data_IF_325753595134
#
_entry.id   IF_325753595134
#
_cell.length_a   1.000
_cell.length_b   1.000
_cell.length_c   1.000
_cell.angle_alpha   90.00
_cell.angle_beta   90.00
_cell.angle_gamma   90.00
#
_symmetry.space_group_name_H-M   'P 1'
#
loop_
_entity.id
_entity.type
_entity.pdbx_description
1 polymer ?
#
# COMPACT_ATOMS: atom_id res chain seq x y z
N UNK A 1 7.26 -40.83 3.05
CA UNK A 1 5.91 -39.98 2.73
C UNK A 1 5.91 -38.33 3.67
N UNK A 2 5.82 -37.58 3.02
CA UNK A 2 6.33 -36.12 3.08
C UNK A 2 4.96 -35.42 4.44
N UNK A 3 5.46 -35.11 5.13
CA UNK A 3 4.37 -33.87 5.89
C UNK A 3 5.70 -33.01 6.00
N UNK A 4 5.06 -32.07 5.46
CA UNK A 4 5.86 -30.51 5.10
C UNK A 4 5.20 -29.44 4.57
N UNK A 5 4.02 -29.04 4.66
CA UNK A 5 3.44 -27.87 4.56
C UNK A 5 2.03 -27.29 5.09
N UNK A 6 2.92 -26.94 6.45
CA UNK A 6 1.63 -26.06 6.99
C UNK A 6 2.95 -25.19 8.10
N UNK A 7 3.76 -24.64 7.68
CA UNK A 7 4.47 -23.66 7.88
C UNK A 7 4.81 -22.61 7.05
N UNK A 8 4.20 -22.33 5.74
CA UNK A 8 4.07 -21.41 4.78
C UNK A 8 2.92 -19.97 5.15
N UNK A 9 1.83 -20.67 5.82
CA UNK A 9 0.91 -19.50 5.90
C UNK A 9 0.86 -18.49 6.82
N UNK A 10 1.44 -18.82 8.13
CA UNK A 10 2.03 -18.13 9.48
C UNK A 10 3.01 -16.89 8.16
N UNK A 11 4.14 -17.25 8.13
CA UNK A 11 5.07 -16.67 7.15
C UNK A 11 5.05 -15.70 5.95
N UNK A 12 3.50 -15.76 5.63
CA UNK A 12 3.03 -15.01 4.74
C UNK A 12 1.89 -13.79 5.24
N UNK A 13 1.38 -14.57 6.15
CA UNK A 13 0.81 -13.57 7.34
C UNK A 13 1.53 -12.58 7.78
N UNK A 14 2.73 -12.78 8.36
CA UNK A 14 3.67 -12.09 8.88
C UNK A 14 4.29 -10.88 7.67
N UNK A 15 4.66 -11.33 6.72
CA UNK A 15 5.31 -10.98 5.23
C UNK A 15 4.03 -9.44 5.40
N UNK A 16 3.04 -9.51 5.26
CA UNK A 16 2.00 -8.46 5.12
C UNK A 16 1.97 -7.36 6.34
N UNK A 17 2.60 -7.80 7.47
CA UNK A 17 2.10 -7.10 9.08
C UNK A 17 3.81 -5.91 9.13
N UNK A 18 4.62 -6.28 7.96
CA UNK A 18 6.00 -5.71 8.43
C UNK A 18 6.41 -5.12 6.74
N UNK A 19 5.66 -4.59 6.16
CA UNK A 19 6.16 -3.60 5.16
C UNK A 19 6.84 -2.47 6.02
N UNK A 20 7.86 -2.10 6.80
CA UNK A 20 8.39 -0.98 7.32
C UNK A 20 8.05 0.33 6.11
N UNK A 21 7.50 1.36 6.40
CA UNK A 21 6.68 2.56 6.05
C UNK A 21 8.09 2.72 5.06
N UNK A 22 7.58 2.71 3.67
CA UNK A 22 8.59 2.76 2.49
C UNK A 22 9.21 3.92 2.61
N UNK A 23 9.98 4.12 3.30
CA UNK A 23 11.28 5.75 3.24
C UNK A 23 11.68 5.85 1.94
N UNK A 24 10.55 5.90 0.42
CA UNK A 24 10.77 6.46 -0.45
C UNK A 24 11.96 7.28 -0.75
N UNK A 25 13.24 7.17 -0.56
CA UNK A 25 14.00 8.36 -0.65
C UNK A 25 14.46 9.00 -2.23
N UNK A 26 14.44 7.83 -3.36
CA UNK A 26 14.64 8.49 -4.28
C UNK A 26 13.59 8.03 -5.33
N UNK A 27 13.28 8.90 -6.43
CA UNK A 27 12.15 8.39 -7.77
C UNK A 27 12.18 7.40 -8.93
N UNK A 28 13.62 6.78 -8.21
CA UNK A 28 14.03 5.69 -8.87
C UNK A 28 13.20 4.35 -8.32
N UNK A 29 13.39 4.75 -6.73
CA UNK A 29 12.77 3.76 -5.26
C UNK A 29 11.14 3.65 -6.09
N UNK A 30 10.81 4.62 -5.96
CA UNK A 30 9.25 5.03 -6.10
C UNK A 30 8.76 4.37 -7.60
N UNK A 31 9.51 4.46 -8.74
CA UNK A 31 8.98 4.11 -9.93
C UNK A 31 9.16 2.45 -9.89
N UNK A 32 10.02 1.49 -9.23
CA UNK A 32 9.81 0.00 -9.13
C UNK A 32 9.26 -0.50 -8.30
N UNK A 33 8.51 0.32 -7.08
CA UNK A 33 7.40 0.03 -6.05
C UNK A 33 6.40 -0.04 -6.96
N UNK A 34 5.83 1.17 -7.40
CA UNK A 34 4.86 1.53 -8.92
C UNK A 34 4.52 0.02 -9.56
N UNK A 35 5.96 0.06 -10.66
CA UNK A 35 5.76 -1.05 -11.50
C UNK A 35 5.32 -2.61 -10.66
N UNK A 36 6.05 -2.62 -9.57
CA UNK A 36 5.84 -4.13 -8.78
C UNK A 36 4.58 -4.45 -8.57
N UNK A 37 4.15 -2.86 -8.03
CA UNK A 37 2.79 -3.37 -7.10
C UNK A 37 1.33 -3.64 -8.33
N UNK A 38 1.90 -2.89 -9.98
CA UNK A 38 0.81 -3.08 -10.64
C UNK A 38 1.21 -4.50 -10.85
N UNK A 39 2.20 -5.36 -11.32
CA UNK A 39 1.90 -6.68 -11.33
C UNK A 39 1.37 -7.61 -10.03
N UNK A 40 0.74 -7.17 -9.32
CA UNK A 40 0.46 -7.36 -7.70
C UNK A 40 -0.72 -7.10 -7.65
N UNK A 41 -1.11 -5.70 -7.45
CA UNK A 41 -2.93 -5.60 -7.25
C UNK A 41 -3.39 -5.32 -8.80
N UNK A 42 -2.67 -5.75 -10.21
CA UNK A 42 -3.86 -5.41 -11.82
C UNK A 42 -4.68 -6.79 -12.16
N UNK A 43 -5.11 -7.69 -11.98
CA UNK A 43 -5.38 -8.83 -11.85
C UNK A 43 -5.44 -8.72 -13.65
N UNK A 44 -5.96 -7.59 -14.39
CA UNK A 44 -5.55 -7.49 -15.77
C UNK A 44 -4.64 -7.57 -16.69
N UNK A 45 -4.01 -8.75 -17.85
CA UNK A 45 -3.19 -8.97 -17.89
C UNK A 45 -3.04 -7.29 -19.02
N UNK A 46 -4.14 -7.17 -19.62
CA UNK A 46 -4.02 -5.67 -20.80
C UNK A 46 -3.76 -4.35 -19.57
N UNK A 47 -4.69 -4.71 -18.59
CA UNK A 47 -4.84 -3.34 -17.67
C UNK A 47 -2.96 -3.03 -17.16
N UNK A 48 -2.33 -4.35 -16.68
CA UNK A 48 -0.74 -4.17 -16.43
C UNK A 48 -0.26 -4.15 -17.50
N UNK A 49 -0.35 -4.73 -18.57
CA UNK A 49 0.72 -3.90 -19.62
C UNK A 49 0.49 -2.63 -20.11
N UNK A 50 -0.92 -2.13 -20.27
CA UNK A 50 -1.15 -0.78 -19.97
C UNK A 50 -0.31 0.33 -19.62
N UNK A 51 -0.76 0.02 -18.35
CA UNK A 51 -0.22 0.70 -16.38
C UNK A 51 1.35 1.03 -16.62
N UNK A 52 1.93 -0.31 -16.96
CA UNK A 52 3.84 0.04 -16.83
C UNK A 52 3.53 0.50 -17.74
N UNK A 53 3.49 -0.11 -19.29
CA UNK A 53 3.82 1.12 -20.61
C UNK A 53 3.20 2.44 -20.24
N UNK A 54 1.99 3.05 -19.50
CA UNK A 54 2.28 4.44 -19.42
C UNK A 54 3.02 4.88 -18.26
N UNK A 55 3.08 4.07 -17.25
CA UNK A 55 4.45 4.64 -16.30
C UNK A 55 5.79 4.73 -16.74
N UNK A 56 6.27 3.90 -17.79
CA UNK A 56 7.74 3.99 -18.08
C UNK A 56 7.16 4.97 -19.00
N UNK A 57 6.30 5.38 -19.85
CA UNK A 57 6.52 6.38 -20.47
C UNK A 57 6.69 7.87 -19.74
N UNK A 58 5.81 7.50 -18.95
CA UNK A 58 5.84 9.21 -18.15
C UNK A 58 7.39 9.25 -17.53
N UNK A 59 8.30 7.90 -16.82
CA UNK A 59 9.50 8.38 -15.91
C UNK A 59 10.11 8.70 -17.54
N UNK A 60 10.13 8.23 -18.82
CA UNK A 60 10.95 8.63 -19.79
C UNK A 60 10.84 10.08 -20.27
N UNK A 61 9.79 10.40 -19.90
CA UNK A 61 9.77 12.23 -19.81
C UNK A 61 10.47 12.67 -18.90
N UNK A 62 10.41 12.66 -18.12
CA UNK A 62 10.75 13.19 -16.66
C UNK A 62 12.03 12.87 -16.02
N UNK A 63 12.41 11.99 -16.21
CA UNK A 63 13.50 11.46 -15.59
C UNK A 63 14.83 12.23 -15.37
N UNK A 64 14.65 13.31 -16.34
CA UNK A 64 16.08 14.40 -16.31
C UNK A 64 15.44 15.47 -15.89
N UNK A 65 14.18 15.90 -15.45
CA UNK A 65 13.88 16.87 -14.81
C UNK A 65 14.88 17.53 -14.11
N UNK A 66 15.17 18.61 -13.99
CA UNK A 66 16.42 19.37 -13.18
C UNK A 66 15.46 20.13 -12.05
N UNK A 67 14.30 20.55 -12.21
CA UNK A 67 13.85 21.64 -11.51
C UNK A 67 12.75 21.06 -9.99
N UNK A 68 14.02 21.44 -9.04
CA UNK A 68 13.61 20.97 -7.77
C UNK A 68 11.74 21.03 -7.43
N UNK A 69 11.05 21.98 -7.42
CA UNK A 69 9.60 21.68 -7.64
C UNK A 69 8.50 20.87 -8.61
N UNK A 70 9.66 20.56 -9.24
CA UNK A 70 8.62 19.61 -10.57
C UNK A 70 8.86 18.42 -9.80
N UNK A 71 10.37 18.43 -9.46
CA UNK A 71 10.80 16.68 -9.53
C UNK A 71 9.41 16.38 -7.81
N UNK A 72 9.77 17.19 -6.90
CA UNK A 72 9.02 16.87 -6.31
C UNK A 72 7.32 16.75 -6.55
N UNK A 73 6.87 17.89 -7.46
CA UNK A 73 5.21 17.71 -8.11
C UNK A 73 5.18 16.19 -8.45
N UNK A 74 6.05 16.01 -9.33
CA UNK A 74 6.20 14.65 -10.44
C UNK A 74 5.99 13.15 -9.41
N UNK A 75 7.26 13.11 -8.14
CA UNK A 75 7.33 12.21 -6.88
C UNK A 75 5.86 12.20 -6.25
N UNK A 76 5.40 13.04 -5.86
CA UNK A 76 3.95 13.44 -5.31
C UNK A 76 2.66 12.79 -5.73
N UNK A 77 2.74 13.01 -7.03
CA UNK A 77 2.24 12.33 -8.07
C UNK A 77 2.05 10.96 -8.55
N UNK A 78 3.39 10.75 -8.66
CA UNK A 78 3.22 9.20 -8.46
C UNK A 78 3.41 8.71 -7.36
N UNK A 79 3.64 9.04 -6.39
CA UNK A 79 3.03 8.65 -4.61
C UNK A 79 1.53 8.16 -3.93
N UNK A 80 0.70 9.40 -5.18
CA UNK A 80 -0.80 9.22 -5.16
C UNK A 80 -1.06 8.04 -6.10
N UNK A 81 -0.35 7.32 -7.27
CA UNK A 81 -0.82 7.02 -7.95
C UNK A 81 -0.83 6.06 -7.69
N UNK A 82 0.50 5.37 -6.74
CA UNK A 82 1.30 4.09 -5.47
C UNK A 82 -0.45 3.95 -4.80
N UNK A 83 -0.34 5.09 -4.12
CA UNK A 83 -1.41 4.51 -3.05
C UNK A 83 -2.45 4.50 -3.88
N UNK A 84 -3.17 5.03 -4.60
CA UNK A 84 -4.98 4.41 -5.28
C UNK A 84 -4.49 2.95 -5.85
N UNK A 85 -3.49 2.40 -6.68
CA UNK A 85 -3.07 1.16 -6.84
C UNK A 85 -3.31 0.07 -5.66
N UNK A 86 -3.35 0.81 -4.67
CA UNK A 86 -3.31 -0.23 -3.31
C UNK A 86 -4.43 0.48 -2.46
N UNK A 87 -5.41 1.17 -2.52
CA UNK A 87 -6.79 1.32 -1.80
C UNK A 87 -7.69 0.31 -2.39
N UNK A 88 -8.56 0.19 -1.50
CA UNK A 88 -10.12 -0.72 -2.11
C UNK A 88 -10.79 -0.14 -3.03
N UNK A 89 -11.41 -1.05 -3.65
CA UNK A 89 -11.98 -0.64 -4.98
C UNK A 89 -13.04 -0.15 -4.65
N UNK A 90 -13.63 -0.02 -3.66
CA UNK A 90 -15.29 -0.32 -3.65
C UNK A 90 -14.77 0.76 -1.93
N UNK A 91 -14.78 1.68 -1.51
CA UNK A 91 -15.03 2.73 -0.18
C UNK A 91 -16.30 2.36 -0.15
N UNK A 92 -16.94 1.92 0.89
CA UNK A 92 -18.54 2.29 0.85
C UNK A 92 -18.52 3.20 0.57
N UNK A 93 -19.84 3.41 -0.33
CA UNK A 93 -20.51 5.11 -1.14
C UNK A 93 -21.19 6.20 0.33
N UNK A 94 -20.96 4.79 1.47
CA UNK A 94 -21.49 5.68 2.77
C UNK A 94 -20.26 6.56 3.90
N UNK A 95 -19.50 5.28 3.34
CA UNK A 95 -18.42 5.52 4.08
C UNK A 95 -18.00 7.48 4.36
N UNK A 96 -17.88 8.49 5.31
CA UNK A 96 -17.17 9.38 5.03
C UNK A 96 -15.43 9.05 5.30
N UNK A 97 -14.77 9.11 4.31
CA UNK A 97 -13.52 9.22 4.02
C UNK A 97 -12.98 11.02 4.68
N UNK A 98 -13.01 10.98 6.02
CA UNK A 98 -12.08 11.90 6.77
C UNK A 98 -10.83 11.76 6.47
N UNK A 99 -10.31 12.53 5.58
CA UNK A 99 -8.78 13.02 5.73
C UNK A 99 -8.38 13.33 6.45
N UNK A 100 -7.99 12.84 7.33
CA UNK A 100 -6.69 13.23 8.54
C UNK A 100 -5.38 13.55 8.11
N UNK A 101 -5.02 14.71 7.87
CA UNK A 101 -3.69 15.49 7.40
C UNK A 101 -2.71 15.16 8.30
N UNK A 102 -3.01 15.18 9.54
CA UNK A 102 -2.05 15.20 10.81
C UNK A 102 -1.86 13.38 11.21
N UNK A 103 -0.46 12.94 10.98
CA UNK A 103 0.17 11.77 11.07
C UNK A 103 -0.01 11.52 12.39
N UNK A 104 -0.43 12.42 13.95
CA UNK A 104 0.00 12.37 15.10
C UNK A 104 -1.65 11.70 15.26
N UNK A 105 -2.96 12.22 14.56
CA UNK A 105 -4.02 12.16 14.84
C UNK A 105 -4.77 9.92 14.16
N UNK A 106 -4.07 10.13 12.98
CA UNK A 106 -3.88 8.30 12.49
C UNK A 106 -3.56 7.53 13.07
N UNK A 107 -2.05 7.98 14.03
CA UNK A 107 -1.38 6.64 14.51
C UNK A 107 -2.28 6.76 16.16
N UNK A 108 -2.90 7.62 16.87
CA UNK A 108 -3.89 7.59 18.15
C UNK A 108 -5.07 6.49 17.43
N UNK A 109 -5.30 6.95 16.58
CA UNK A 109 -6.95 6.01 16.55
C UNK A 109 -6.49 4.85 15.49
N UNK A 110 -5.30 4.30 15.38
CA UNK A 110 -4.97 2.96 15.00
C UNK A 110 -4.69 2.06 16.32
N UNK A 111 -4.07 2.96 17.24
CA UNK A 111 -4.23 2.32 18.14
C UNK A 111 -5.22 2.19 18.94
N UNK A 112 -6.00 2.66 19.04
CA UNK A 112 -7.48 2.68 19.87
C UNK A 112 -8.17 2.03 19.24
N UNK A 113 -8.18 1.59 17.76
CA UNK A 113 -8.95 0.52 17.18
C UNK A 113 -8.17 -1.16 17.68
N UNK A 114 -6.89 -1.24 17.46
CA UNK A 114 -6.02 -2.43 17.91
C UNK A 114 -6.48 -2.63 19.05
N UNK A 115 -7.09 -2.01 20.33
CA UNK A 115 -7.18 -2.01 21.69
C UNK A 115 -8.77 -2.21 21.51
N UNK A 116 -9.54 -1.78 20.86
CA UNK A 116 -10.70 -2.11 20.65
C UNK A 116 -10.94 -3.74 20.14
N UNK A 117 -10.16 -3.89 18.95
CA UNK A 117 -10.14 -5.09 18.79
C UNK A 117 -9.49 -6.27 19.17
N UNK A 118 -8.99 -6.16 20.08
CA UNK A 118 -8.15 -6.65 21.45
C UNK A 118 -9.40 -7.11 22.56
N UNK A 119 -9.61 -6.45 22.92
CA UNK A 119 -10.45 -6.23 23.91
C UNK A 119 -12.07 -6.97 23.02
N UNK A 120 -12.42 -7.09 22.77
CA UNK A 120 -13.85 -7.79 21.71
C UNK A 120 -13.23 -9.02 21.69
N UNK A 121 -12.05 -9.66 21.39
CA UNK A 121 -11.50 -10.63 21.38
C UNK A 121 -11.25 -11.49 22.64
N UNK A 122 -11.43 -10.93 24.03
CA UNK A 122 -11.36 -11.22 25.35
C UNK A 122 -12.95 -11.92 25.49
N UNK A 123 -13.55 -11.39 24.93
CA UNK A 123 -15.32 -11.44 25.06
C UNK A 123 -16.25 -12.72 24.95
N UNK A 124 -15.35 -12.98 23.42
CA UNK A 124 -15.81 -14.02 23.00
C UNK A 124 -15.74 -15.73 23.84
N UNK A 125 -14.66 -16.02 24.76
CA UNK A 125 -14.18 -17.18 25.01
C UNK A 125 -15.03 -17.60 26.59
N UNK A 126 -16.13 -18.47 26.19
CA UNK A 126 -16.84 -18.87 26.56
C UNK A 126 -16.38 -19.71 27.70
N UNK A 127 -15.98 -19.71 29.21
CA UNK A 127 -15.75 -20.80 30.14
C UNK A 127 -16.19 -22.06 29.83
N UNK A 128 -15.17 -22.87 29.72
CA UNK A 128 -15.62 -24.42 29.43
C UNK A 128 -15.90 -24.89 31.14
#
# INVERSE_FOLDING_TARGET
>A
MLRLTRMSAQLQQQMHAQQPLVQIESAYGLLRMCYRSIDIQVKSRHGRNFLKKRLMTQWRLHSKEEDPEKQRFLMDHAASFFQALHMPKSPDPNQVVVFKLSRVEALREKERLALEAASAKLVEKPRA
#
